data_IF_529526093964
#
_entry.id   IF_529526093964
#
_cell.length_a   1.000
_cell.length_b   1.000
_cell.length_c   1.000
_cell.angle_alpha   90.00
_cell.angle_beta   90.00
_cell.angle_gamma   90.00
#
_symmetry.space_group_name_H-M   'P 1'
#
loop_
_entity.id
_entity.type
_entity.pdbx_description
1 polymer ?
#
# COMPACT_ATOMS: atom_id res chain seq x y z
N UNK A 1 12.13 -24.05 -21.80
CA UNK A 1 10.86 -23.58 -21.63
C UNK A 1 10.74 -22.55 -20.66
N UNK A 2 10.57 -21.26 -21.24
CA UNK A 2 10.23 -20.14 -20.77
C UNK A 2 8.97 -20.45 -19.77
N UNK A 3 8.89 -20.12 -18.94
CA UNK A 3 7.57 -20.36 -17.54
C UNK A 3 6.40 -19.91 -18.39
N UNK A 4 5.75 -20.49 -18.97
CA UNK A 4 4.26 -19.95 -19.83
C UNK A 4 3.59 -18.85 -18.37
N UNK A 5 3.76 -17.72 -19.04
CA UNK A 5 2.79 -16.41 -17.87
C UNK A 5 1.23 -17.18 -18.36
N UNK A 6 1.22 -17.88 -16.75
CA UNK A 6 0.08 -18.33 -16.56
C UNK A 6 -0.92 -16.69 -16.11
N UNK A 7 -2.14 -16.81 -17.58
CA UNK A 7 -3.14 -15.67 -17.35
C UNK A 7 -3.60 -15.74 -16.11
N UNK A 8 -3.64 -14.94 -15.48
CA UNK A 8 -4.96 -14.66 -14.17
C UNK A 8 -6.25 -14.61 -13.55
N UNK A 9 -6.66 -15.88 -13.42
CA UNK A 9 -8.10 -15.96 -13.39
C UNK A 9 -8.60 -14.83 -13.56
N UNK A 10 -9.83 -15.42 -14.43
CA UNK A 10 -11.11 -13.63 -14.68
C UNK A 10 -11.86 -13.42 -13.09
N UNK A 11 -11.80 -14.50 -12.21
CA UNK A 11 -12.46 -14.26 -10.93
C UNK A 11 -11.50 -13.67 -10.16
N UNK A 12 -9.64 -14.02 -10.19
CA UNK A 12 -9.08 -12.87 -9.62
C UNK A 12 -9.17 -11.65 -10.34
N UNK A 13 -9.49 -11.36 -11.48
CA UNK A 13 -9.95 -9.81 -11.78
C UNK A 13 -10.90 -9.00 -11.38
N UNK A 14 -11.84 -9.96 -11.17
CA UNK A 14 -13.26 -9.74 -10.43
C UNK A 14 -13.15 -9.21 -9.28
N UNK A 15 -12.61 -9.73 -8.54
CA UNK A 15 -11.96 -9.64 -7.14
C UNK A 15 -11.55 -8.50 -6.78
N UNK A 16 -10.08 -8.08 -7.86
CA UNK A 16 -9.35 -7.16 -7.65
C UNK A 16 -9.71 -5.93 -7.93
N UNK A 17 -10.74 -5.47 -8.56
CA UNK A 17 -12.00 -4.81 -9.58
C UNK A 17 -12.71 -4.13 -7.92
N UNK A 18 -13.49 -5.29 -7.27
CA UNK A 18 -13.95 -5.14 -6.44
C UNK A 18 -13.38 -4.45 -5.29
N UNK A 19 -12.56 -4.98 -5.18
CA UNK A 19 -11.19 -4.49 -4.14
C UNK A 19 -10.96 -3.41 -4.17
N UNK A 20 -10.27 -2.85 -5.30
CA UNK A 20 -10.30 -1.13 -6.01
C UNK A 20 -11.52 -0.52 -5.24
N UNK A 21 -12.79 -0.66 -5.85
CA UNK A 21 -13.90 0.16 -5.36
C UNK A 21 -13.89 0.17 -4.79
N UNK A 22 -14.08 -0.96 -3.33
CA UNK A 22 -14.33 -0.83 -2.06
C UNK A 22 -13.26 0.16 -1.49
N UNK A 23 -12.07 0.16 -1.73
CA UNK A 23 -10.47 1.05 -0.95
C UNK A 23 -11.22 2.23 -1.51
N UNK A 24 -12.01 2.58 -2.71
CA UNK A 24 -11.80 4.02 -3.33
C UNK A 24 -12.83 4.41 -2.23
N UNK A 25 -14.14 3.68 -1.89
CA UNK A 25 -15.46 4.25 -1.48
C UNK A 25 -14.93 4.60 0.23
N UNK A 26 -14.10 3.79 0.48
CA UNK A 26 -13.51 3.58 2.14
C UNK A 26 -12.52 4.98 2.12
N UNK A 27 -11.96 5.31 1.30
CA UNK A 27 -11.31 6.67 1.15
C UNK A 27 -12.17 7.83 0.86
N UNK A 28 -13.36 7.81 0.04
CA UNK A 28 -13.94 8.69 -0.19
C UNK A 28 -15.04 9.08 1.76
N UNK A 29 -15.24 7.81 2.64
CA UNK A 29 -15.85 7.46 3.35
C UNK A 29 -14.78 8.65 4.52
N UNK A 30 -13.37 8.27 4.58
CA UNK A 30 -12.48 8.83 5.33
C UNK A 30 -11.73 10.50 4.51
N UNK A 31 -12.83 10.57 3.68
CA UNK A 31 -12.31 12.44 3.33
C UNK A 31 -11.03 12.43 2.53
N UNK A 32 -10.61 11.31 2.09
CA UNK A 32 -9.36 10.97 1.80
C UNK A 32 -9.31 11.62 0.34
N UNK A 33 -8.54 12.75 -0.15
CA UNK A 33 -8.77 13.35 -1.79
C UNK A 33 -7.79 11.97 -2.39
N UNK A 34 -8.44 11.31 -3.30
CA UNK A 34 -7.57 10.78 -4.23
C UNK A 34 -7.42 11.38 -5.46
N UNK A 35 -5.79 11.87 -5.69
CA UNK A 35 -5.68 12.52 -7.47
C UNK A 35 -4.67 11.56 -8.47
N UNK A 36 -4.87 11.75 -9.80
CA UNK A 36 -4.02 11.13 -10.33
C UNK A 36 -2.84 11.78 -10.82
N UNK A 37 -1.35 11.70 -11.34
CA UNK A 37 -0.76 12.31 -12.09
C UNK A 37 -0.15 12.07 -12.80
N UNK A 38 0.60 12.37 -14.06
CA UNK A 38 0.80 12.33 -15.41
C UNK A 38 2.54 11.10 -14.87
N UNK A 39 3.06 10.01 -15.73
CA UNK A 39 3.94 9.51 -15.37
C UNK A 39 5.15 10.34 -15.61
N UNK A 40 5.95 10.09 -14.39
CA UNK A 40 6.92 10.44 -14.64
C UNK A 40 7.92 9.42 -14.04
N UNK A 41 9.08 9.36 -14.56
CA UNK A 41 10.07 8.26 -14.33
C UNK A 41 9.30 7.05 -13.75
N UNK A 42 10.05 5.83 -12.58
CA UNK A 42 9.50 5.03 -11.75
C UNK A 42 8.35 5.18 -10.65
N UNK A 43 8.13 6.23 -10.46
CA UNK A 43 7.24 6.66 -9.30
C UNK A 43 6.08 6.28 -9.59
N UNK A 44 5.17 5.36 -8.82
CA UNK A 44 3.84 4.33 -9.11
C UNK A 44 2.88 5.47 -8.22
N UNK A 45 3.41 5.82 -6.69
CA UNK A 45 2.35 6.71 -6.62
C UNK A 45 3.09 7.32 -5.30
N UNK A 46 2.63 8.22 -4.73
CA UNK A 46 2.85 9.18 -3.31
C UNK A 46 1.85 9.46 -2.36
N UNK A 47 2.27 10.16 -1.31
CA UNK A 47 1.24 10.80 -0.91
C UNK A 47 1.77 12.19 0.27
N UNK A 48 1.07 12.97 -0.01
CA UNK A 48 1.78 14.18 0.55
C UNK A 48 1.01 14.59 2.22
N UNK A 49 0.21 13.27 2.71
CA UNK A 49 -0.27 13.52 3.97
C UNK A 49 -1.25 14.75 3.52
N UNK A 50 -1.45 14.66 2.39
CA UNK A 50 -3.53 15.66 2.87
C UNK A 50 -4.17 14.63 1.39
N UNK A 51 -3.12 14.01 0.76
CA UNK A 51 -4.20 13.43 -0.69
C UNK A 51 -3.18 12.06 -0.78
N UNK A 52 -3.14 11.15 -1.48
CA UNK A 52 -3.12 10.18 -1.85
C UNK A 52 -2.65 10.56 -3.57
N UNK A 53 -1.33 9.80 -4.28
CA UNK A 53 -1.75 10.60 -5.78
C UNK A 53 -1.33 8.72 -6.65
N UNK A 54 -2.07 8.30 -7.46
CA UNK A 54 -1.89 7.69 -8.12
C UNK A 54 -1.56 7.96 -9.64
N UNK A 55 -0.56 6.97 -10.09
CA UNK A 55 -0.26 7.50 -11.48
C UNK A 55 -1.29 6.57 -12.64
N UNK A 56 -1.56 7.67 -13.39
CA UNK A 56 -2.09 7.30 -14.56
C UNK A 56 -1.55 6.35 -15.47
N UNK A 57 -2.64 5.54 -15.97
CA UNK A 57 -2.02 4.25 -16.82
C UNK A 57 -1.95 2.96 -16.08
N UNK A 58 -2.05 2.69 -14.86
CA UNK A 58 -1.99 1.92 -13.99
C UNK A 58 -3.20 0.74 -13.79
N UNK A 59 -2.76 -0.52 -14.44
CA UNK A 59 -3.64 -1.75 -13.90
C UNK A 59 -4.62 -1.80 -12.72
N UNK A 60 -5.81 -2.24 -12.89
CA UNK A 60 -6.16 -2.34 -11.45
C UNK A 60 -5.71 -3.09 -10.30
N UNK A 61 -4.97 -4.05 -10.45
CA UNK A 61 -3.68 -4.77 -9.11
C UNK A 61 -2.97 -3.60 -8.89
N UNK A 62 -2.04 -2.98 -10.02
CA UNK A 62 -1.21 -2.09 -9.96
C UNK A 62 -1.57 -0.76 -8.86
N UNK A 63 -2.99 -0.65 -9.04
CA UNK A 63 -3.82 0.89 -8.35
C UNK A 63 -4.07 0.44 -7.14
N UNK A 64 -4.68 -0.95 -6.93
CA UNK A 64 -5.01 -1.86 -5.39
C UNK A 64 -3.63 -1.75 -4.48
N UNK A 65 -2.75 -2.12 -4.71
CA UNK A 65 -1.70 -2.37 -4.24
C UNK A 65 -1.12 -1.20 -3.84
N UNK A 66 -0.88 -0.05 -4.63
CA UNK A 66 -0.23 1.36 -4.44
C UNK A 66 -1.13 2.07 -3.83
N UNK A 67 -2.58 1.57 -3.73
CA UNK A 67 -3.12 1.92 -2.86
C UNK A 67 -3.08 2.03 -1.78
N UNK A 68 -3.07 0.56 -1.29
CA UNK A 68 -2.98 -0.19 -0.18
C UNK A 68 -1.24 0.57 0.46
N UNK A 69 -0.55 0.85 -0.53
CA UNK A 69 0.98 0.95 0.29
C UNK A 69 0.86 2.89 0.40
N UNK A 70 0.22 3.31 -0.64
CA UNK A 70 0.50 4.93 -0.13
C UNK A 70 -0.67 5.12 1.15
N UNK A 71 -1.64 4.16 1.29
CA UNK A 71 -2.42 4.65 2.94
C UNK A 71 -1.89 4.35 3.52
N UNK A 72 -0.92 3.35 3.95
CA UNK A 72 -0.07 3.26 4.52
C UNK A 72 0.72 4.00 5.47
N UNK A 73 0.99 4.82 4.06
CA UNK A 73 2.15 6.15 4.18
C UNK A 73 1.36 7.11 5.08
N UNK A 74 0.13 7.00 4.33
CA UNK A 74 -0.67 8.48 4.88
C UNK A 74 -1.09 8.38 6.59
N UNK A 75 -1.05 7.06 6.98
CA UNK A 75 -1.86 7.00 8.45
C UNK A 75 -0.11 6.76 9.23
N UNK A 76 0.46 5.82 9.08
CA UNK A 76 1.63 5.87 9.47
C UNK A 76 2.53 6.89 9.79
N UNK A 77 2.44 7.85 8.31
CA UNK A 77 4.20 8.80 8.61
C UNK A 77 3.25 10.10 8.69
N UNK A 78 1.87 10.04 8.62
CA UNK A 78 1.73 11.99 8.68
C UNK A 78 1.10 12.17 10.13
N UNK A 79 0.86 12.72 10.79
CA UNK A 79 -0.11 13.70 11.21
C UNK A 79 -0.71 15.13 10.68
N UNK A 80 -2.09 15.07 11.06
CA UNK A 80 -2.71 16.14 11.00
C UNK A 80 -3.57 16.99 12.15
N UNK A 81 -3.03 18.19 12.18
CA UNK A 81 -3.23 18.82 13.49
C UNK A 81 -3.88 20.37 12.30
N UNK A 82 -5.14 19.98 12.68
CA UNK A 82 -6.06 20.86 12.05
C UNK A 82 -5.79 21.01 10.25
N UNK A 83 -5.67 22.18 9.65
CA UNK A 83 -5.03 22.02 8.81
C UNK A 83 -3.42 22.36 7.78
N UNK A 84 -2.73 21.97 9.08
CA UNK A 84 -1.29 21.63 8.88
C UNK A 84 -1.04 20.08 9.39
N UNK A 85 -0.49 19.88 7.88
CA UNK A 85 0.50 18.45 8.06
C UNK A 85 1.60 18.52 7.83
N UNK A 86 2.15 17.49 9.02
CA UNK A 86 3.35 16.65 9.20
C UNK A 86 4.06 15.78 8.99
N UNK A 87 4.95 15.59 8.24
CA UNK A 87 5.32 13.78 8.85
C UNK A 87 5.93 13.77 10.47
N UNK A 88 5.90 12.67 10.72
CA UNK A 88 5.71 11.95 11.87
C UNK A 88 7.76 11.68 11.50
N UNK A 89 8.19 12.87 11.25
CA UNK A 89 9.94 12.99 12.08
C UNK A 89 10.41 12.16 13.12
N UNK A 90 10.35 11.03 12.75
CA UNK A 90 11.78 10.49 14.43
C UNK A 90 12.71 11.21 13.72
N UNK A 91 13.50 11.14 14.30
CA UNK A 91 15.02 11.36 13.36
C UNK A 91 16.17 9.93 13.59
N UNK A 92 15.20 8.74 14.13
CA UNK A 92 16.16 7.94 14.02
C UNK A 92 15.37 7.00 13.36
N UNK A 93 13.99 7.38 12.60
CA UNK A 93 13.05 6.86 11.62
C UNK A 93 13.61 6.74 9.71
N UNK A 94 14.77 6.16 10.03
CA UNK A 94 15.14 5.31 8.41
C UNK A 94 14.02 5.49 7.22
N UNK A 95 13.92 5.85 6.24
CA UNK A 95 13.46 6.02 5.29
C UNK A 95 13.03 4.46 4.77
N UNK A 96 13.96 3.96 4.51
CA UNK A 96 13.77 2.46 4.67
C UNK A 96 12.93 1.74 5.38
N UNK A 97 13.16 1.92 6.55
CA UNK A 97 11.47 1.54 8.03
C UNK A 97 10.43 1.72 7.43
N UNK A 98 10.25 2.81 6.88
CA UNK A 98 8.70 3.07 6.47
C UNK A 98 8.19 3.05 5.57
N UNK A 99 8.99 2.70 4.33
CA UNK A 99 9.13 1.67 3.39
C UNK A 99 8.50 0.41 3.43
N UNK A 100 9.39 -0.12 4.55
CA UNK A 100 9.09 -1.66 5.01
C UNK A 100 7.86 -1.51 5.51
N UNK A 101 7.42 -0.77 6.58
CA UNK A 101 6.22 -0.93 6.68
C UNK A 101 5.12 -0.79 6.19
N UNK A 102 4.78 0.24 5.48
CA UNK A 102 3.86 0.14 4.04
C UNK A 102 4.16 -1.28 2.90
N UNK A 103 4.70 -1.59 2.68
CA UNK A 103 4.78 -3.10 2.26
C UNK A 103 4.33 -4.11 3.01
N UNK A 104 4.65 -4.15 3.99
CA UNK A 104 4.04 -4.82 4.81
C UNK A 104 2.45 -4.64 5.49
N UNK A 105 2.33 -3.66 5.17
CA UNK A 105 1.07 -3.40 5.38
C UNK A 105 0.12 -3.75 4.12
N UNK A 106 0.79 -3.51 2.91
CA UNK A 106 0.17 -4.06 1.56
C UNK A 106 0.42 -5.86 1.38
N UNK A 107 1.34 -6.16 1.60
CA UNK A 107 1.49 -7.79 1.62
C UNK A 107 0.34 -8.39 2.65
N UNK A 108 0.04 -7.80 3.77
CA UNK A 108 -0.72 -8.53 5.01
C UNK A 108 -1.84 -8.64 4.73
N UNK A 109 -2.44 -7.21 3.89
CA UNK A 109 -3.68 -7.12 3.90
C UNK A 109 -4.17 -7.81 2.49
N UNK A 110 -3.18 -7.72 1.50
CA UNK A 110 -3.37 -8.59 0.58
C UNK A 110 -3.25 -10.11 -0.13
N UNK A 111 -2.38 -10.79 0.96
CA UNK A 111 -2.81 -12.00 1.86
C UNK A 111 -4.35 -12.47 2.05
N UNK A 112 -4.71 -11.34 3.11
CA UNK A 112 -5.80 -11.75 3.82
C UNK A 112 -7.05 -12.11 2.92
N UNK A 113 -6.58 -11.00 1.71
CA UNK A 113 -7.79 -10.69 0.28
C UNK A 113 -7.49 -12.07 -0.39
N UNK A 114 -6.50 -13.01 -0.34
CA UNK A 114 -5.96 -14.14 -1.27
C UNK A 114 -5.74 -13.33 -2.70
N UNK A 115 -5.21 -12.60 -2.56
CA UNK A 115 -4.66 -11.77 -3.94
C UNK A 115 -2.95 -13.07 -3.88
N UNK A 116 -2.85 -13.49 -5.07
CA UNK A 116 -2.14 -14.34 -5.13
C UNK A 116 -0.63 -14.02 -4.99
N UNK A 117 0.68 -14.79 -4.90
CA UNK A 117 1.62 -14.48 -4.46
C UNK A 117 2.48 -14.60 -5.83
N UNK A 118 2.34 -14.25 -6.68
CA UNK A 118 2.59 -13.85 -8.08
C UNK A 118 2.79 -12.70 -8.59
N UNK A 119 1.52 -12.32 -7.97
CA UNK A 119 1.12 -11.01 -7.96
C UNK A 119 1.99 -10.57 -7.35
N UNK A 120 1.96 -10.73 -6.20
CA UNK A 120 2.97 -10.02 -4.93
C UNK A 120 4.33 -9.84 -4.82
N UNK A 121 5.05 -10.69 -5.86
CA UNK A 121 6.36 -10.83 -5.81
C UNK A 121 7.69 -9.86 -5.54
N UNK A 122 6.77 -8.09 -5.94
CA UNK A 122 7.76 -7.12 -5.57
C UNK A 122 7.85 -6.73 -4.06
N UNK A 123 6.71 -6.81 -3.14
CA UNK A 123 6.64 -6.74 -2.11
C UNK A 123 7.27 -8.02 -1.44
N UNK A 124 7.04 -9.46 -1.83
CA UNK A 124 7.71 -10.50 -0.76
C UNK A 124 9.85 -10.52 -1.40
N UNK A 125 10.01 -9.79 -2.38
CA UNK A 125 11.76 -9.84 -2.97
C UNK A 125 12.19 -8.51 -2.04
N UNK A 126 11.18 -7.72 -1.30
CA UNK A 126 11.70 -6.60 -0.77
C UNK A 126 12.00 -7.04 0.99
N UNK A 127 10.68 -7.47 1.23
CA UNK A 127 10.75 -8.18 3.07
C UNK A 127 11.64 -9.17 2.77
N UNK A 128 11.55 -10.00 2.17
CA UNK A 128 12.89 -11.00 2.04
C UNK A 128 14.38 -10.62 2.46
N UNK A 129 14.35 -9.25 1.80
CA UNK A 129 15.86 -8.55 1.96
C UNK A 129 15.96 -8.25 3.65
N UNK A 130 15.51 -7.64 4.47
CA UNK A 130 15.30 -7.18 5.62
C UNK A 130 15.04 -8.22 7.07
N UNK A 131 15.16 -9.45 6.93
CA UNK A 131 15.43 -10.60 7.86
C UNK A 131 16.24 -10.36 9.21
N UNK A 132 17.27 -9.50 8.32
CA UNK A 132 18.63 -9.70 9.26
C UNK A 132 18.39 -7.87 9.80
N UNK A 133 18.09 -7.47 10.40
CA UNK A 133 18.08 -6.34 11.36
C UNK A 133 16.42 -6.22 11.91
N UNK A 134 17.35 -5.83 13.11
CA UNK A 134 15.90 -5.82 14.81
C UNK A 134 14.59 -4.91 14.59
N UNK A 135 14.91 -4.31 13.72
CA UNK A 135 13.86 -2.53 13.40
C UNK A 135 11.97 -3.31 13.35
N UNK A 136 11.80 -4.42 13.17
CA UNK A 136 10.43 -5.25 12.52
C UNK A 136 9.88 -5.02 13.82
N UNK A 137 10.01 -5.31 14.53
CA UNK A 137 8.96 -5.80 16.64
C UNK A 137 8.73 -4.37 16.74
N UNK A 138 8.96 -3.34 16.61
CA UNK A 138 8.24 -2.30 17.18
C UNK A 138 7.35 -1.95 16.13
N UNK A 139 7.65 -2.03 14.87
CA UNK A 139 6.93 -1.76 13.55
C UNK A 139 5.85 -2.46 13.97
N UNK A 140 5.50 -3.93 13.90
CA UNK A 140 4.32 -4.30 14.30
C UNK A 140 3.18 -4.31 14.64
N UNK A 141 3.28 -3.00 15.53
CA UNK A 141 1.96 -2.73 16.37
C UNK A 141 1.34 -1.72 15.69
N UNK A 142 2.17 -0.62 14.47
CA UNK A 142 1.66 0.27 13.99
C UNK A 142 0.95 -0.63 12.59
N UNK A 143 1.89 -1.47 12.11
CA UNK A 143 1.68 -2.05 11.64
C UNK A 143 -0.22 -2.75 11.64
N UNK A 144 -0.10 -3.36 12.37
CA UNK A 144 -1.87 -3.83 12.73
C UNK A 144 -2.42 -3.56 12.72
N UNK A 145 -2.04 -2.10 13.48
CA UNK A 145 -3.32 -1.30 13.53
C UNK A 145 -3.73 -0.69 12.15
N UNK A 146 -2.82 -0.33 11.08
CA UNK A 146 -3.36 -0.14 9.58
C UNK A 146 -3.98 -1.54 8.98
N UNK A 147 -3.39 -2.86 9.04
CA UNK A 147 -4.23 -3.85 8.50
C UNK A 147 -5.52 -4.16 9.05
N UNK A 148 -5.41 -4.06 10.36
CA UNK A 148 -6.64 -3.60 10.88
C UNK A 148 -8.17 -3.28 10.54
N UNK A 149 -7.56 -1.30 10.14
CA UNK A 149 -8.17 -0.30 9.82
C UNK A 149 -8.65 -0.47 8.09
N UNK A 150 -7.84 -1.13 7.59
CA UNK A 150 -8.06 -2.13 5.81
C UNK A 150 -8.54 -2.49 6.22
N UNK A 151 -8.54 -3.86 6.59
CA UNK A 151 -9.31 -5.01 6.56
C UNK A 151 -10.82 -5.09 6.79
N UNK A 152 -11.12 -4.27 8.11
CA UNK A 152 -12.51 -3.95 7.97
C UNK A 152 -13.76 -3.15 7.06
N UNK A 153 -13.00 -2.74 6.09
CA UNK A 153 -13.70 -2.08 5.21
C UNK A 153 -14.26 -3.54 4.03
N UNK A 154 -13.66 -4.61 4.14
CA UNK A 154 -14.01 -5.93 3.76
C UNK A 154 -14.98 -6.60 4.02
#
# INVERSE_FOLDING_TARGET
MAPDKETIPESTIENIEKYLNELMDYFESKNIIIKTFEPSGRRRGFTDGQKIYLREGQTLTEMLLVGFHEYAHYILHFVREGNKVTMKRDPNYSREKMELEAETVTYIVSQSLGIEEEILAYSIDYLASWQRKESVIESLKSVHFVVNDLLEMF
#
